data_IF_714470105018
#
_entry.id   IF_714470105018
#
_cell.length_a   1.000
_cell.length_b   1.000
_cell.length_c   1.000
_cell.angle_alpha   90.00
_cell.angle_beta   90.00
_cell.angle_gamma   90.00
#
_symmetry.space_group_name_H-M   'P 1'
#
loop_
_entity.id
_entity.type
_entity.pdbx_description
1 polymer ?
#
# COMPACT_ATOMS: atom_id res chain seq x y z
N UNK A 1 -12.94 -13.43 7.27
CA UNK A 1 -14.42 -13.50 6.93
C UNK A 1 -14.89 -15.13 7.20
N UNK A 2 -16.07 -14.88 7.84
CA UNK A 2 -16.67 -15.94 7.96
C UNK A 2 -17.27 -16.12 6.62
N UNK A 3 -17.17 -18.06 6.30
CA UNK A 3 -17.98 -18.32 5.17
C UNK A 3 -18.63 -19.58 5.31
N UNK A 4 -19.48 -20.18 4.65
CA UNK A 4 -20.55 -21.43 4.79
C UNK A 4 -19.73 -22.66 4.58
N UNK A 5 -20.48 -23.50 5.53
CA UNK A 5 -19.65 -24.59 5.48
C UNK A 5 -19.81 -25.38 4.20
N UNK A 6 -19.64 -26.27 3.33
CA UNK A 6 -19.73 -26.68 2.11
C UNK A 6 -20.96 -27.57 1.93
N UNK A 7 -21.37 -28.17 3.43
CA UNK A 7 -23.07 -28.59 3.07
C UNK A 7 -24.23 -27.75 3.35
N UNK A 8 -23.78 -26.55 3.09
CA UNK A 8 -24.62 -25.28 3.08
C UNK A 8 -24.30 -24.81 1.80
N UNK A 9 -22.97 -24.82 1.40
CA UNK A 9 -23.13 -23.93 -0.45
C UNK A 9 -22.02 -25.47 -1.48
N UNK A 10 -22.91 -26.16 -1.77
CA UNK A 10 -22.34 -27.55 -2.03
C UNK A 10 -21.19 -27.25 -3.66
N UNK A 11 -21.59 -25.58 -4.17
CA UNK A 11 -21.45 -25.38 -5.60
C UNK A 11 -19.83 -24.57 -5.40
N UNK A 12 -19.58 -24.64 -3.91
CA UNK A 12 -18.29 -23.87 -3.57
C UNK A 12 -16.93 -24.37 -4.25
N UNK A 13 -16.77 -25.91 -4.86
CA UNK A 13 -15.54 -26.39 -5.94
C UNK A 13 -15.99 -25.75 -7.18
N UNK A 14 -17.19 -25.67 -7.95
CA UNK A 14 -16.99 -24.95 -8.73
C UNK A 14 -16.73 -23.45 -9.33
N UNK A 15 -16.33 -22.65 -8.30
CA UNK A 15 -15.84 -21.73 -8.12
C UNK A 15 -16.64 -21.09 -7.68
N UNK A 16 -16.05 -19.99 -7.25
CA UNK A 16 -17.08 -18.85 -5.80
C UNK A 16 -16.74 -17.43 -6.69
N UNK A 17 -18.16 -16.68 -6.96
CA UNK A 17 -17.44 -15.45 -7.60
C UNK A 17 -18.18 -14.61 -6.65
N UNK A 18 -17.28 -13.79 -6.17
CA UNK A 18 -17.56 -12.75 -4.21
C UNK A 18 -18.51 -11.54 -5.16
N UNK A 19 -19.56 -10.92 -3.97
CA UNK A 19 -19.80 -10.06 -4.26
C UNK A 19 -19.55 -8.95 -3.20
N UNK A 20 -18.83 -8.29 -3.32
CA UNK A 20 -17.74 -7.61 -2.50
C UNK A 20 -18.48 -6.86 -1.29
N UNK A 21 -19.72 -6.21 -1.85
CA UNK A 21 -21.01 -5.74 -0.83
C UNK A 21 -21.58 -6.62 0.45
N UNK A 22 -21.55 -8.00 -0.47
CA UNK A 22 -21.73 -9.11 0.68
C UNK A 22 -21.17 -9.84 1.53
N UNK A 23 -20.22 -10.20 0.45
CA UNK A 23 -19.63 -11.16 1.24
C UNK A 23 -17.78 -11.07 1.68
N UNK A 24 -17.52 -9.65 1.93
CA UNK A 24 -16.42 -8.90 1.99
C UNK A 24 -16.92 -8.04 3.27
N UNK A 25 -17.45 -8.20 3.99
CA UNK A 25 -17.92 -7.53 4.99
C UNK A 25 -17.62 -7.99 6.56
N UNK A 26 -16.38 -7.73 7.11
CA UNK A 26 -16.04 -7.76 8.60
C UNK A 26 -16.88 -8.51 9.31
N UNK A 27 -17.06 -9.27 9.98
CA UNK A 27 -17.59 -9.84 11.28
C UNK A 27 -17.09 -8.54 12.64
N UNK A 28 -18.11 -7.78 12.98
CA UNK A 28 -17.30 -6.75 13.85
C UNK A 28 -17.98 -7.59 15.60
N UNK A 29 -19.08 -7.49 15.69
CA UNK A 29 -19.96 -7.95 16.80
C UNK A 29 -21.07 -9.13 16.30
N UNK A 30 -21.35 -9.27 17.40
CA UNK A 30 -22.44 -10.29 18.18
C UNK A 30 -23.85 -9.48 18.53
N UNK A 31 -25.22 -9.68 17.97
CA UNK A 31 -26.56 -8.96 17.79
C UNK A 31 -26.64 -8.96 19.84
N UNK A 32 -26.75 -7.46 20.07
CA UNK A 32 -27.33 -7.39 21.38
C UNK A 32 -25.19 -6.92 22.38
N UNK A 33 -24.79 -6.54 21.78
CA UNK A 33 -23.14 -5.84 22.18
C UNK A 33 -23.58 -4.47 21.90
N UNK A 34 -23.33 -3.64 23.39
CA UNK A 34 -23.32 -2.14 23.12
C UNK A 34 -22.43 -1.86 22.69
N UNK A 35 -21.32 -2.77 22.70
CA UNK A 35 -20.00 -1.97 21.67
C UNK A 35 -20.04 -0.60 20.30
N UNK A 36 -20.09 0.11 20.16
CA UNK A 36 -19.86 1.64 19.18
C UNK A 36 -18.77 1.32 18.44
N UNK A 37 -18.63 0.82 17.12
CA UNK A 37 -17.28 1.00 16.44
C UNK A 37 -16.38 2.06 17.10
N UNK A 38 -16.73 3.49 16.50
CA UNK A 38 -16.05 4.44 16.66
C UNK A 38 -15.43 4.48 18.15
N UNK A 39 -16.08 4.47 19.13
CA UNK A 39 -15.83 4.29 20.63
C UNK A 39 -14.54 3.26 20.57
N UNK A 40 -14.68 2.25 19.90
CA UNK A 40 -13.84 1.58 20.28
C UNK A 40 -12.33 1.86 19.42
N UNK A 41 -12.38 2.53 18.13
CA UNK A 41 -11.49 2.88 17.61
C UNK A 41 -10.70 4.39 18.46
N UNK A 42 -11.52 5.02 19.16
CA UNK A 42 -11.11 6.46 20.04
C UNK A 42 -10.10 5.48 20.89
N UNK A 43 -10.89 4.58 21.70
CA UNK A 43 -10.17 4.10 22.83
C UNK A 43 -8.49 3.45 22.58
N UNK A 44 -8.72 2.56 21.03
CA UNK A 44 -6.88 2.25 20.43
C UNK A 44 -6.35 3.45 20.16
N UNK A 45 -6.99 4.56 19.42
CA UNK A 45 -5.89 5.69 18.92
C UNK A 45 -5.82 6.06 20.26
N UNK A 46 -5.88 6.09 21.79
CA UNK A 46 -6.15 7.36 22.49
C UNK A 46 -7.00 8.61 22.71
N UNK A 47 -7.89 8.83 21.65
CA UNK A 47 -8.60 10.00 21.91
C UNK A 47 -10.07 9.94 22.39
N UNK A 48 -10.77 11.08 22.23
CA UNK A 48 -11.94 11.21 22.61
C UNK A 48 -12.38 10.93 21.38
N UNK A 49 -13.89 10.31 21.46
CA UNK A 49 -14.57 9.95 20.30
C UNK A 49 -14.94 11.16 19.33
N UNK A 50 -15.41 12.34 19.82
CA UNK A 50 -15.50 13.44 19.63
C UNK A 50 -14.45 14.21 18.46
N UNK A 51 -13.32 13.73 18.57
CA UNK A 51 -11.81 14.42 17.91
C UNK A 51 -11.78 13.84 16.88
N UNK A 52 -12.64 12.51 16.89
CA UNK A 52 -12.27 11.90 15.50
C UNK A 52 -13.17 12.38 14.50
N UNK A 53 -12.52 13.36 12.96
CA UNK A 53 -13.10 14.08 12.36
C UNK A 53 -13.01 13.56 10.97
N UNK A 54 -12.44 11.99 11.00
CA UNK A 54 -12.58 11.75 9.39
C UNK A 54 -11.68 9.90 9.72
N UNK A 55 -11.62 9.47 8.78
CA UNK A 55 -10.98 7.83 9.14
C UNK A 55 -10.50 7.36 7.91
N UNK A 56 -9.38 6.84 7.91
CA UNK A 56 -9.44 5.52 6.65
C UNK A 56 -9.14 3.90 7.17
N UNK A 57 -9.95 3.55 6.76
CA UNK A 57 -9.87 2.46 7.58
C UNK A 57 -9.51 0.92 6.40
N UNK A 58 -8.95 0.18 6.54
CA UNK A 58 -8.58 -1.04 6.36
C UNK A 58 -8.42 -2.61 6.87
N UNK A 59 -8.70 -3.32 5.43
CA UNK A 59 -8.63 -4.72 6.46
C UNK A 59 -7.66 -5.25 6.04
N UNK A 60 -6.16 -5.70 6.89
CA UNK A 60 -5.39 -6.96 6.28
C UNK A 60 -5.46 -7.79 6.89
N UNK A 61 -4.59 -8.52 6.34
CA UNK A 61 -4.14 -9.87 7.22
C UNK A 61 -2.92 -9.50 8.09
N UNK A 62 -3.70 -10.23 9.12
CA UNK A 62 -2.27 -10.60 10.11
C UNK A 62 -1.62 -11.69 10.30
N UNK A 63 -1.60 -12.40 9.64
CA UNK A 63 -0.71 -13.71 9.37
C UNK A 63 1.01 -12.90 9.44
N UNK A 64 1.75 -13.90 10.16
CA UNK A 64 3.06 -13.04 10.22
C UNK A 64 3.92 -14.03 9.14
N UNK A 65 4.58 -13.54 8.61
CA UNK A 65 5.78 -13.77 7.30
C UNK A 65 6.50 -14.92 7.89
N UNK A 66 7.01 -16.13 7.00
CA UNK A 66 7.35 -17.34 7.35
C UNK A 66 8.02 -17.51 6.21
N UNK A 67 9.22 -18.24 6.61
CA UNK A 67 10.46 -18.46 6.25
C UNK A 67 9.93 -20.52 6.03
N UNK A 68 9.84 -21.12 4.77
CA UNK A 68 9.36 -22.39 4.76
C UNK A 68 10.16 -23.06 3.67
N UNK A 69 9.90 -24.52 3.31
CA UNK A 69 10.57 -25.22 2.32
C UNK A 69 11.41 -26.45 2.92
N UNK A 70 12.00 -27.59 2.61
CA UNK A 70 12.52 -28.49 2.77
C UNK A 70 14.63 -27.65 3.43
N UNK A 71 14.69 -26.44 2.49
CA UNK A 71 16.11 -26.13 3.06
C UNK A 71 15.74 -24.20 2.96
N UNK A 72 14.96 -24.13 3.83
CA UNK A 72 14.38 -23.00 4.10
C UNK A 72 14.16 -21.99 2.82
N UNK A 73 14.16 -22.09 1.45
CA UNK A 73 14.34 -21.35 0.27
C UNK A 73 13.24 -20.76 -0.07
N UNK A 74 11.84 -20.83 0.65
CA UNK A 74 10.12 -20.12 0.44
C UNK A 74 10.21 -19.21 1.29
N UNK A 75 9.41 -17.87 1.08
CA UNK A 75 9.32 -16.37 1.91
C UNK A 75 8.04 -16.63 1.78
N UNK A 76 6.60 -17.04 2.89
CA UNK A 76 4.97 -16.18 2.48
C UNK A 76 4.94 -15.26 3.58
N UNK A 77 4.63 -14.23 2.81
CA UNK A 77 4.17 -13.42 3.62
C UNK A 77 3.33 -12.06 3.39
N UNK A 78 2.20 -11.68 4.21
CA UNK A 78 1.10 -10.80 3.10
C UNK A 78 2.21 -9.60 2.55
N UNK A 79 1.48 -8.83 1.39
CA UNK A 79 1.97 -7.86 1.14
C UNK A 79 3.53 -7.94 0.76
N UNK A 80 4.14 -9.26 0.27
CA UNK A 80 5.30 -9.12 -0.44
C UNK A 80 4.82 -8.09 -1.82
N UNK A 81 4.18 -8.79 -2.58
CA UNK A 81 4.04 -7.55 -4.08
C UNK A 81 3.33 -6.06 -2.80
N UNK A 82 3.66 -5.20 -3.46
CA UNK A 82 4.63 -5.05 -4.20
C UNK A 82 5.79 -3.92 -2.67
N UNK A 83 5.92 -4.42 -1.57
CA UNK A 83 6.83 -3.86 -0.25
C UNK A 83 8.33 -4.17 -0.60
N UNK A 84 8.30 -5.80 -1.11
CA UNK A 84 9.50 -6.43 -1.79
C UNK A 84 10.83 -5.50 -2.41
N UNK A 85 9.78 -5.18 -3.53
CA UNK A 85 10.35 -3.99 -4.64
C UNK A 85 10.46 -2.99 -3.90
N UNK A 86 9.87 -2.17 -3.10
CA UNK A 86 10.01 -0.80 -2.47
C UNK A 86 11.20 -1.20 -1.37
N UNK A 87 10.87 -2.39 -0.84
CA UNK A 87 12.57 -2.10 -0.04
C UNK A 87 13.63 -2.34 -0.50
N UNK A 88 13.96 -3.60 -1.78
CA UNK A 88 15.00 -3.79 -2.68
C UNK A 88 15.74 -2.54 -3.32
N UNK A 89 14.67 -1.56 -4.13
CA UNK A 89 14.67 -0.30 -4.19
C UNK A 89 15.84 0.62 -3.51
N UNK A 90 14.90 0.77 -2.20
CA UNK A 90 16.05 1.23 -0.95
C UNK A 90 17.12 1.21 -0.81
N UNK A 91 17.43 -0.16 -0.43
CA UNK A 91 18.66 -0.81 -0.39
C UNK A 91 19.37 -0.42 -1.48
N UNK A 92 19.16 -0.56 -2.71
CA UNK A 92 19.76 -0.58 -3.84
C UNK A 92 20.17 1.02 -3.58
N UNK A 93 19.17 1.88 -3.64
CA UNK A 93 19.31 3.16 -3.58
C UNK A 93 20.24 4.18 -2.24
N UNK A 94 20.72 3.45 -1.38
CA UNK A 94 20.89 3.70 -0.15
C UNK A 94 22.62 3.56 -0.40
N UNK A 95 22.71 2.43 -1.00
CA UNK A 95 24.01 1.10 -1.18
C UNK A 95 24.67 2.44 -2.78
N UNK A 96 23.97 3.42 -3.67
CA UNK A 96 24.07 4.09 -4.76
C UNK A 96 25.15 5.32 -4.27
N UNK A 97 26.29 5.18 -5.27
CA UNK A 97 27.06 6.21 -5.29
C UNK A 97 27.12 6.84 -6.56
N UNK A 98 27.11 7.42 -6.78
CA UNK A 98 27.00 8.30 -8.00
C UNK A 98 27.84 9.76 -8.10
N UNK A 99 29.37 9.90 -8.80
CA UNK A 99 29.94 11.12 -8.36
C UNK A 99 29.50 12.46 -9.77
N UNK A 100 28.53 11.85 -10.29
CA UNK A 100 28.34 12.72 -12.12
C UNK A 100 26.77 13.43 -11.50
N UNK A 101 25.69 12.30 -10.84
CA UNK A 101 24.56 12.69 -11.03
C UNK A 101 24.13 12.36 -9.46
N UNK A 102 22.66 13.15 -9.50
CA UNK A 102 22.15 12.76 -8.12
C UNK A 102 21.12 11.74 -8.52
N UNK A 103 20.58 11.17 -7.47
CA UNK A 103 20.43 9.40 -7.51
C UNK A 103 18.60 10.09 -6.93
N UNK A 104 17.90 9.58 -7.21
CA UNK A 104 16.29 10.14 -6.95
C UNK A 104 15.66 8.44 -6.64
N UNK A 105 15.09 8.28 -5.64
CA UNK A 105 13.71 7.24 -5.21
C UNK A 105 12.45 7.52 -5.40
N UNK A 106 11.94 7.72 -5.59
CA UNK A 106 10.79 7.60 -5.65
C UNK A 106 9.73 6.24 -5.50
N UNK A 107 8.92 6.11 -4.56
CA UNK A 107 7.73 4.81 -3.99
C UNK A 107 6.73 5.65 -4.08
N UNK A 108 5.62 5.28 -5.16
CA UNK A 108 4.54 5.67 -5.63
C UNK A 108 3.12 5.41 -4.85
N UNK A 109 2.32 5.55 -4.65
CA UNK A 109 0.93 4.69 -3.74
C UNK A 109 0.18 4.53 -5.24
N UNK A 110 -1.22 3.57 -5.01
CA UNK A 110 -2.04 3.46 -5.81
C UNK A 110 -1.86 2.14 -6.87
N UNK A 111 -0.66 1.31 -7.08
CA UNK A 111 -0.14 0.80 -7.91
C UNK A 111 -1.10 -0.33 -8.53
N UNK A 112 -1.74 -1.21 -7.33
CA UNK A 112 -3.08 -1.78 -7.29
C UNK A 112 -3.83 -1.91 -8.02
N UNK A 113 -4.43 -0.29 -7.93
CA UNK A 113 -5.50 0.09 -8.98
C UNK A 113 -4.90 0.59 -10.08
N UNK A 114 -3.63 0.47 -10.74
CA UNK A 114 -3.50 1.13 -12.19
C UNK A 114 -2.33 2.43 -11.96
N UNK A 115 -2.06 2.69 -11.26
CA UNK A 115 -1.22 4.05 -10.91
C UNK A 115 -1.93 4.93 -11.27
N UNK A 116 -3.12 5.16 -11.73
CA UNK A 116 -3.59 6.41 -12.58
C UNK A 116 -4.23 7.35 -11.84
N UNK A 117 -4.06 7.24 -10.26
CA UNK A 117 -4.16 8.80 -9.66
C UNK A 117 -3.06 9.65 -9.68
N UNK A 118 -3.45 10.90 -8.66
CA UNK A 118 -2.24 12.20 -8.08
C UNK A 118 -1.24 11.57 -7.54
N UNK A 119 -1.17 9.84 -6.66
CA UNK A 119 -0.33 9.59 -6.40
C UNK A 119 0.27 8.60 -6.67
N UNK A 120 -0.40 8.33 -7.83
CA UNK A 120 0.25 6.69 -8.41
C UNK A 120 1.16 7.68 -9.80
N UNK A 121 2.07 6.06 -9.99
CA UNK A 121 3.37 6.35 -10.61
C UNK A 121 3.22 6.82 -11.96
N UNK A 122 1.62 6.94 -12.33
CA UNK A 122 1.40 7.29 -14.18
C UNK A 122 0.98 8.53 -13.50
N UNK A 123 1.21 9.01 -12.73
CA UNK A 123 0.69 10.91 -12.63
C UNK A 123 2.01 11.87 -12.77
N UNK A 124 2.03 13.52 -12.69
CA UNK A 124 2.94 14.04 -13.04
C UNK A 124 3.79 14.62 -11.31
N UNK A 125 3.18 14.31 -10.75
CA UNK A 125 3.96 14.62 -9.33
C UNK A 125 5.38 14.40 -8.98
N UNK A 126 6.01 13.20 -9.44
CA UNK A 126 7.62 13.25 -9.57
C UNK A 126 7.95 14.70 -10.87
N UNK A 127 7.28 14.31 -12.40
CA UNK A 127 7.72 15.48 -12.30
C UNK A 127 8.07 17.19 -11.67
N UNK A 128 6.68 16.89 -11.10
CA UNK A 128 6.26 18.59 -10.67
C UNK A 128 7.08 18.85 -9.45
N UNK A 129 7.22 17.56 -8.75
CA UNK A 129 8.27 17.80 -7.44
C UNK A 129 9.20 18.54 -7.99
N UNK A 130 10.35 17.67 -9.11
CA UNK A 130 12.06 17.84 -9.52
C UNK A 130 11.69 18.92 -9.54
N UNK A 131 10.73 19.07 -11.11
CA UNK A 131 11.06 20.43 -11.21
C UNK A 131 10.92 21.75 -10.55
N UNK A 132 9.74 21.55 -9.49
CA UNK A 132 9.97 22.97 -8.42
C UNK A 132 11.16 22.94 -7.82
N UNK A 133 12.17 21.70 -7.38
CA UNK A 133 13.43 21.44 -6.74
C UNK A 133 14.39 22.63 -7.02
N UNK A 134 14.37 22.19 -9.19
CA UNK A 134 15.32 22.68 -9.87
C UNK A 134 15.25 24.48 -9.61
N UNK A 135 14.00 24.89 -9.49
CA UNK A 135 13.67 26.07 -9.98
C UNK A 135 13.89 26.76 -8.31
N UNK A 136 13.75 26.08 -7.38
CA UNK A 136 14.24 26.71 -6.01
C UNK A 136 15.78 26.87 -6.29
N UNK A 137 16.29 25.93 -6.73
CA UNK A 137 17.65 26.22 -7.12
C UNK A 137 18.30 27.67 -7.65
N UNK A 138 17.27 28.23 -8.56
CA UNK A 138 17.58 28.86 -9.16
C UNK A 138 18.02 28.76 -10.81
N UNK A 139 17.85 27.29 -11.15
CA UNK A 139 18.00 26.75 -12.30
C UNK A 139 16.90 27.33 -13.25
N UNK A 140 17.22 27.12 -14.91
CA UNK A 140 16.13 27.30 -15.70
C UNK A 140 15.62 25.95 -15.90
N UNK A 141 14.05 26.13 -16.80
CA UNK A 141 13.68 24.97 -17.33
C UNK A 141 14.49 24.03 -18.53
N UNK A 142 15.25 24.50 -19.24
CA UNK A 142 16.03 24.10 -20.00
C UNK A 142 17.12 23.06 -19.27
N UNK A 143 17.50 23.77 -18.28
CA UNK A 143 18.77 22.70 -17.23
C UNK A 143 17.89 21.74 -16.93
N UNK A 144 16.43 21.84 -16.11
CA UNK A 144 15.73 20.95 -15.57
C UNK A 144 15.71 19.82 -16.66
N UNK A 145 15.29 20.04 -18.14
CA UNK A 145 14.95 19.05 -19.18
C UNK A 145 16.63 18.24 -19.35
N UNK A 146 17.47 19.16 -19.31
CA UNK A 146 18.94 18.61 -19.88
C UNK A 146 19.46 17.64 -18.93
N UNK A 147 19.10 17.53 -17.50
CA UNK A 147 19.69 16.69 -16.43
C UNK A 147 18.83 15.60 -16.17
N UNK A 148 17.26 15.66 -16.20
CA UNK A 148 16.03 14.68 -16.76
C UNK A 148 16.81 13.49 -17.47
N UNK A 149 17.64 12.25 -17.08
CA UNK A 149 17.59 11.58 -17.65
C UNK A 149 17.30 10.53 -17.23
N UNK A 150 16.16 9.78 -17.77
CA UNK A 150 16.06 8.13 -17.60
C UNK A 150 16.81 6.93 -17.62
N UNK A 151 16.82 6.46 -16.12
CA UNK A 151 17.72 5.21 -16.24
C UNK A 151 17.39 4.22 -17.33
N UNK A 152 18.15 4.01 -18.10
CA UNK A 152 18.05 3.13 -19.32
C UNK A 152 18.39 1.64 -19.14
#
# INVERSE_FOLDING_TARGET
>A
LPSLAVHMNRDVNDGYKYNFQKDMLPLFRMNGSKTDFLSMIAAEAGVEKENIKGSDLFLYDRMEGRVWGAEDEFISAPRLDDLQCAFTSMKGFLKSQSEKSVSVLCVMDNEEVGSGTKQGAGSTFLYDVLRRINFSMGRSEEEYWTAWQPAS
#
